data_IF_514218141678
#
_entry.id   IF_514218141678
#
_cell.length_a   1.000
_cell.length_b   1.000
_cell.length_c   1.000
_cell.angle_alpha   90.00
_cell.angle_beta   90.00
_cell.angle_gamma   90.00
#
_symmetry.space_group_name_H-M   'P 1'
#
loop_
_entity.id
_entity.type
_entity.pdbx_description
1 polymer ?
#
# COMPACT_ATOMS: atom_id res chain seq x y z
N UNK A 1 21.54 23.98 -18.44
CA UNK A 1 20.57 24.69 -19.57
C UNK A 1 19.68 23.85 -18.19
N UNK A 2 18.90 24.73 -17.84
CA UNK A 2 18.06 24.34 -16.87
C UNK A 2 16.62 23.36 -16.61
N UNK A 3 15.96 22.42 -16.33
CA UNK A 3 15.19 21.86 -15.50
C UNK A 3 14.15 22.15 -16.78
N UNK A 4 13.62 20.69 -17.58
CA UNK A 4 12.09 20.59 -17.71
C UNK A 4 11.35 19.67 -16.97
N UNK A 5 10.87 19.76 -15.57
CA UNK A 5 10.48 18.77 -15.17
C UNK A 5 8.87 19.24 -15.79
N UNK A 6 7.91 18.28 -16.40
CA UNK A 6 6.43 17.81 -16.29
C UNK A 6 5.50 17.31 -15.37
N UNK A 7 4.98 18.15 -14.66
CA UNK A 7 4.11 18.08 -13.67
C UNK A 7 2.39 18.35 -14.68
N UNK A 8 2.01 17.12 -14.80
CA UNK A 8 0.36 17.38 -15.43
C UNK A 8 -0.57 17.03 -14.19
N UNK A 9 -0.60 18.35 -13.88
CA UNK A 9 -1.80 18.55 -13.24
C UNK A 9 -3.28 17.76 -13.03
N UNK A 10 -3.33 17.63 -11.41
CA UNK A 10 -4.43 17.49 -11.10
C UNK A 10 -5.98 16.96 -11.56
N UNK A 11 -5.66 15.74 -11.55
CA UNK A 11 -7.75 15.10 -12.03
C UNK A 11 -8.22 15.88 -10.70
N UNK A 12 -9.14 16.43 -11.30
CA UNK A 12 -10.44 17.33 -10.20
C UNK A 12 -11.33 15.76 -9.63
N UNK A 13 -10.84 15.37 -8.64
CA UNK A 13 -12.22 14.54 -7.82
C UNK A 13 -13.29 14.98 -7.45
N UNK A 14 -14.74 15.00 -8.64
CA UNK A 14 -15.28 15.92 -8.00
C UNK A 14 -16.00 15.48 -6.74
N UNK A 15 -16.08 16.20 -5.82
CA UNK A 15 -16.39 15.70 -4.48
C UNK A 15 -17.98 15.54 -4.23
N UNK A 16 -17.63 14.17 -4.19
CA UNK A 16 -18.93 13.48 -4.50
C UNK A 16 -19.88 13.50 -2.46
N UNK A 17 -20.07 14.50 -2.57
CA UNK A 17 -20.56 15.29 -1.38
C UNK A 17 -22.49 14.44 -1.93
N UNK A 18 -22.41 13.17 -1.65
CA UNK A 18 -23.96 12.13 -1.70
C UNK A 18 -24.25 12.75 -0.61
N UNK A 19 -25.24 13.86 -0.34
CA UNK A 19 -26.56 14.22 0.61
C UNK A 19 -27.36 12.69 0.16
N UNK A 20 -27.34 11.37 0.75
CA UNK A 20 -28.72 11.21 0.98
C UNK A 20 -28.89 10.27 2.21
N UNK A 21 -29.08 10.45 3.10
CA UNK A 21 -29.66 10.07 4.34
C UNK A 21 -29.33 8.74 5.01
N UNK A 22 -28.81 8.74 6.54
CA UNK A 22 -28.40 7.42 7.39
C UNK A 22 -29.83 7.79 8.25
N UNK A 23 -30.25 7.29 7.67
CA UNK A 23 -31.76 6.95 8.99
C UNK A 23 -30.51 5.78 10.20
N UNK A 24 -30.19 6.56 10.66
CA UNK A 24 -29.88 6.28 12.40
C UNK A 24 -28.60 6.31 13.07
N UNK A 25 -27.46 6.72 12.46
CA UNK A 25 -25.88 7.18 13.07
C UNK A 25 -25.42 8.78 13.38
N UNK A 26 -25.13 8.62 14.25
CA UNK A 26 -24.60 10.01 14.78
C UNK A 26 -23.12 10.45 14.32
N UNK A 27 -22.46 9.76 13.76
CA UNK A 27 -21.27 10.09 13.25
C UNK A 27 -21.45 8.69 11.84
N UNK A 28 -20.50 9.20 10.78
CA UNK A 28 -20.00 8.68 9.66
C UNK A 28 -19.51 7.21 9.80
N UNK A 29 -18.60 7.42 10.82
CA UNK A 29 -18.18 6.57 11.47
C UNK A 29 -18.46 5.12 11.80
N UNK A 30 -19.87 5.45 12.61
CA UNK A 30 -20.68 4.06 13.37
C UNK A 30 -21.34 3.50 12.56
N UNK A 31 -21.75 3.88 11.20
CA UNK A 31 -21.61 3.61 10.17
C UNK A 31 -20.75 1.76 9.32
N UNK A 32 -19.52 2.80 9.15
CA UNK A 32 -18.47 1.54 8.63
C UNK A 32 -18.59 0.11 9.79
N UNK A 33 -18.29 1.22 10.96
CA UNK A 33 -18.42 -0.22 12.47
C UNK A 33 -19.39 -1.04 12.42
N UNK A 34 -20.79 -0.46 12.24
CA UNK A 34 -22.01 -0.95 12.27
C UNK A 34 -22.11 -1.71 11.06
N UNK A 35 -21.22 -1.83 9.72
CA UNK A 35 -21.30 -2.03 8.86
C UNK A 35 -22.62 -1.88 7.66
N UNK A 36 -22.81 -0.74 8.22
CA UNK A 36 -23.87 -0.09 7.23
C UNK A 36 -23.03 0.48 6.07
N UNK A 37 -22.60 -0.32 5.04
CA UNK A 37 -22.40 -0.09 3.27
C UNK A 37 -22.91 -0.12 2.82
N UNK A 38 -22.78 0.77 1.51
CA UNK A 38 -23.19 0.19 0.53
C UNK A 38 -22.70 -1.27 -0.26
N UNK A 39 -23.28 -1.84 -0.68
CA UNK A 39 -22.93 -3.57 -1.28
C UNK A 39 -21.58 -3.32 -2.26
N UNK A 40 -21.31 -1.76 -2.99
CA UNK A 40 -20.13 -1.34 -3.58
C UNK A 40 -18.68 -1.54 -2.83
N UNK A 41 -19.20 -1.16 -2.04
CA UNK A 41 -17.70 -0.42 -1.04
C UNK A 41 -17.20 -2.08 -0.48
N UNK A 42 -18.69 -2.50 0.16
CA UNK A 42 -18.17 -4.06 0.83
C UNK A 42 -17.67 -4.75 -0.14
N UNK A 43 -18.09 -5.07 -1.76
CA UNK A 43 -16.92 -5.85 -2.38
C UNK A 43 -15.81 -5.31 -2.64
N UNK A 44 -15.85 -4.16 -2.64
CA UNK A 44 -14.45 -3.41 -2.89
C UNK A 44 -13.21 -3.75 -1.66
N UNK A 45 -13.88 -3.66 -0.29
CA UNK A 45 -13.24 -4.50 0.71
C UNK A 45 -13.17 -5.48 0.60
N UNK A 46 -13.69 -6.47 0.22
CA UNK A 46 -13.24 -7.98 0.94
C UNK A 46 -11.97 -8.01 -1.22
N UNK A 47 -12.61 -7.48 -1.87
CA UNK A 47 -11.49 -7.55 -3.06
C UNK A 47 -9.67 -6.96 -2.71
N UNK A 48 -9.79 -5.97 -1.40
CA UNK A 48 -9.07 -5.63 -1.18
C UNK A 48 -8.06 -6.32 -0.32
N UNK A 49 -9.11 -7.02 0.32
CA UNK A 49 -8.40 -8.28 1.33
C UNK A 49 -8.25 -9.61 1.25
N UNK A 50 -8.81 -9.84 -0.56
CA UNK A 50 -8.71 -11.26 -0.91
C UNK A 50 -7.44 -11.24 -1.69
N UNK A 51 -6.01 -10.75 -1.10
CA UNK A 51 -4.66 -10.91 -1.33
C UNK A 51 -4.10 -11.61 -0.45
N UNK A 52 -3.48 -12.53 -0.92
CA UNK A 52 -2.94 -13.37 0.21
C UNK A 52 -2.04 -12.71 0.45
N UNK A 53 -1.42 -12.91 1.85
CA UNK A 53 -0.27 -12.06 2.49
C UNK A 53 0.20 -13.14 2.56
N UNK A 54 1.83 -13.55 1.71
CA UNK A 54 2.53 -14.28 1.98
C UNK A 54 3.22 -14.83 3.58
N UNK A 55 3.43 -15.90 4.17
CA UNK A 55 3.66 -15.69 6.02
C UNK A 55 5.51 -16.24 5.29
N UNK A 56 5.61 -16.97 4.60
CA UNK A 56 6.76 -16.82 4.40
C UNK A 56 7.60 -16.11 3.07
N UNK A 57 8.92 -16.08 3.29
CA UNK A 57 9.54 -15.67 2.04
C UNK A 57 9.82 -16.49 0.62
N UNK A 58 9.77 -17.81 1.20
CA UNK A 58 9.61 -18.68 0.26
C UNK A 58 8.07 -18.37 -0.80
N UNK A 59 6.75 -18.47 0.34
CA UNK A 59 5.92 -17.98 -0.19
C UNK A 59 5.61 -16.75 -1.43
N UNK A 60 6.42 -15.74 -0.76
CA UNK A 60 6.57 -14.36 -1.53
C UNK A 60 7.05 -14.63 -3.02
N UNK A 61 8.75 -15.15 -2.97
CA UNK A 61 9.00 -15.76 -3.72
C UNK A 61 7.96 -16.30 -5.23
N UNK A 62 7.20 -17.38 -4.44
CA UNK A 62 6.28 -17.55 -5.80
C UNK A 62 5.86 -16.82 -6.59
N UNK A 63 4.92 -15.85 -5.98
CA UNK A 63 4.22 -14.51 -6.47
C UNK A 63 4.89 -13.69 -7.25
N UNK A 64 4.50 -13.23 -8.17
CA UNK A 64 5.16 -12.42 -9.01
C UNK A 64 5.04 -11.01 -8.91
N UNK A 65 3.58 -10.52 -8.20
CA UNK A 65 3.10 -9.39 -7.42
C UNK A 65 4.08 -8.74 -6.42
N UNK A 66 4.45 -9.87 -5.33
CA UNK A 66 5.61 -9.49 -4.20
C UNK A 66 6.85 -9.30 -5.00
N UNK A 67 7.20 -10.38 -5.91
CA UNK A 67 8.69 -9.88 -6.52
C UNK A 67 9.02 -8.71 -6.80
N UNK A 68 8.04 -8.30 -8.20
CA UNK A 68 7.82 -7.20 -8.74
C UNK A 68 8.33 -6.09 -7.66
N UNK A 69 7.22 -6.11 -6.76
CA UNK A 69 7.02 -4.88 -5.48
C UNK A 69 8.53 -4.89 -4.49
N UNK A 70 9.48 -6.26 -4.61
CA UNK A 70 10.61 -6.03 -3.94
C UNK A 70 11.25 -5.58 -4.62
N UNK A 71 11.52 -5.89 -6.03
CA UNK A 71 12.17 -5.02 -7.11
C UNK A 71 11.71 -3.39 -7.59
N UNK A 72 10.79 -3.05 -6.80
CA UNK A 72 10.13 -1.53 -6.95
C UNK A 72 10.78 -0.95 -5.68
N UNK A 73 10.61 -1.64 -4.49
CA UNK A 73 11.18 -1.39 -3.20
C UNK A 73 12.44 -1.10 -3.69
N UNK A 74 13.40 -2.20 -3.92
CA UNK A 74 14.92 -2.53 -4.15
C UNK A 74 15.29 -0.84 -4.77
N UNK A 75 14.78 -0.97 -5.88
CA UNK A 75 14.95 0.09 -6.71
C UNK A 75 14.75 1.99 -6.09
N UNK A 76 13.86 1.83 -5.45
CA UNK A 76 13.12 3.09 -4.43
C UNK A 76 14.30 3.40 -3.92
N UNK A 77 15.02 2.51 -2.68
CA UNK A 77 16.18 2.43 -1.86
C UNK A 77 17.71 3.17 -2.76
N UNK A 78 17.84 2.29 -3.43
CA UNK A 78 18.82 2.69 -4.38
C UNK A 78 18.60 4.39 -4.65
N UNK A 79 17.67 4.88 -5.43
CA UNK A 79 17.03 5.98 -5.82
C UNK A 79 17.14 6.87 -5.02
N UNK A 80 17.22 6.32 -3.83
CA UNK A 80 17.10 7.66 -2.44
C UNK A 80 18.20 7.93 -1.80
N UNK A 81 19.16 7.31 -2.19
CA UNK A 81 20.70 7.34 -1.70
C UNK A 81 20.68 6.86 -0.12
N UNK A 82 19.54 5.93 0.96
CA UNK A 82 19.21 6.53 2.16
C UNK A 82 19.79 5.04 2.80
N UNK A 83 19.92 4.66 2.04
CA UNK A 83 20.67 3.10 2.29
C UNK A 83 21.87 2.33 1.48
N UNK A 84 22.58 2.54 2.09
CA UNK A 84 24.09 1.63 1.70
C UNK A 84 24.27 0.03 1.92
N UNK A 85 24.35 -0.73 0.96
CA UNK A 85 24.60 -2.39 1.44
C UNK A 85 26.24 -2.49 1.86
N UNK A 86 26.16 -2.73 2.84
CA UNK A 86 28.07 -2.59 3.66
C UNK A 86 27.72 -4.45 4.10
N UNK A 87 28.89 -4.65 3.81
CA UNK A 87 29.71 -5.71 4.11
C UNK A 87 29.42 -6.18 5.54
N UNK A 88 29.63 -7.88 5.81
CA UNK A 88 29.10 -7.63 7.57
C UNK A 88 30.81 -7.64 8.06
N UNK A 89 30.44 -6.49 9.17
CA UNK A 89 32.00 -6.67 9.61
C UNK A 89 32.94 -7.91 10.32
N UNK A 90 34.25 -8.65 10.14
CA UNK A 90 34.98 -9.43 10.47
C UNK A 90 34.41 -9.69 12.21
N UNK A 91 34.28 -10.62 12.05
CA UNK A 91 33.57 -11.56 13.66
C UNK A 91 32.40 -10.76 14.54
N UNK A 92 31.55 -10.20 13.75
CA UNK A 92 30.16 -10.07 14.18
C UNK A 92 29.51 -10.67 12.94
N UNK A 93 28.49 -11.21 14.04
CA UNK A 93 27.19 -11.98 13.17
C UNK A 93 25.99 -11.15 12.71
N UNK A 94 25.32 -11.26 11.15
CA UNK A 94 24.04 -10.48 10.94
C UNK A 94 22.83 -10.90 12.09
N UNK A 95 22.15 -10.04 12.13
CA UNK A 95 20.97 -9.93 12.73
C UNK A 95 19.90 -11.26 12.02
N UNK A 96 19.72 -12.18 12.92
CA UNK A 96 18.69 -13.18 12.12
C UNK A 96 17.51 -12.86 11.94
N UNK A 97 16.19 -13.05 10.87
CA UNK A 97 15.53 -12.63 10.85
C UNK A 97 14.79 -14.34 11.64
N UNK A 98 13.48 -14.28 12.41
CA UNK A 98 12.58 -15.62 12.44
C UNK A 98 11.71 -15.73 10.74
#
# INVERSE_FOLDING_TARGET
>A
VCSSAKIKQRSSTKTILSKKTTRGAKYPMDNIAKGNLSNNAKAFGVRLCSEEIPSSFEQALKSEKWKTAMDDEMKALKKNKTWDQCALPQGKKPVGCR
#
